data_IF_277837311963
#
_entry.id   IF_277837311963
#
_cell.length_a   1.000
_cell.length_b   1.000
_cell.length_c   1.000
_cell.angle_alpha   90.00
_cell.angle_beta   90.00
_cell.angle_gamma   90.00
#
_symmetry.space_group_name_H-M   'P 1'
#
loop_
_entity.id
_entity.type
_entity.pdbx_description
1 polymer ?
#
# COMPACT_ATOMS: atom_id res chain seq x y z
N UNK A 1 -6.32 -3.44 -23.01
CA UNK A 1 -5.11 -4.37 -22.39
C UNK A 1 -3.92 -3.26 -22.62
N UNK A 2 -3.36 -3.06 -21.41
CA UNK A 2 -1.98 -2.04 -21.37
C UNK A 2 -1.26 -2.67 -22.13
N UNK A 3 -0.73 -1.33 -23.03
CA UNK A 3 0.44 -1.87 -23.78
C UNK A 3 1.67 -1.70 -23.08
N UNK A 4 2.85 -2.60 -23.44
CA UNK A 4 4.17 -1.93 -22.38
C UNK A 4 4.80 -0.62 -22.08
N UNK A 5 4.60 -0.13 -23.58
CA UNK A 5 5.39 0.51 -23.93
C UNK A 5 5.30 2.28 -23.28
N UNK A 6 3.68 2.38 -22.82
CA UNK A 6 3.54 3.56 -22.63
C UNK A 6 3.29 3.67 -20.86
N UNK A 7 3.92 2.49 -20.43
CA UNK A 7 4.49 2.43 -18.95
C UNK A 7 5.56 3.22 -18.47
N UNK A 8 5.46 4.47 -17.54
CA UNK A 8 6.67 4.72 -16.92
C UNK A 8 7.74 3.36 -16.05
N UNK A 9 8.90 3.75 -16.43
CA UNK A 9 9.85 2.65 -15.84
C UNK A 9 9.49 2.62 -14.52
N UNK A 10 9.14 3.57 -13.75
CA UNK A 10 9.59 4.13 -11.91
C UNK A 10 7.97 3.09 -11.50
N UNK A 11 6.94 3.07 -12.67
CA UNK A 11 5.75 2.16 -11.64
C UNK A 11 6.40 1.21 -11.59
N UNK A 12 6.28 0.31 -10.17
CA UNK A 12 6.39 -0.92 -9.73
C UNK A 12 5.99 -2.04 -9.82
N UNK A 13 4.50 -1.75 -11.18
CA UNK A 13 3.81 -3.07 -11.63
C UNK A 13 3.04 -2.54 -13.18
N UNK A 14 4.22 -2.31 -14.18
CA UNK A 14 4.03 -2.34 -15.27
C UNK A 14 3.45 -3.78 -15.72
N UNK A 15 2.08 -3.53 -15.76
CA UNK A 15 1.49 -4.98 -16.89
C UNK A 15 2.35 -5.72 -17.02
N UNK A 16 2.31 -7.11 -16.66
CA UNK A 16 2.25 -8.73 -16.73
C UNK A 16 3.73 -8.78 -17.29
N UNK A 17 5.22 -8.99 -16.74
CA UNK A 17 5.98 -10.12 -16.93
C UNK A 17 6.20 -10.77 -15.71
N UNK A 18 5.45 -11.64 -15.52
CA UNK A 18 6.11 -12.93 -14.54
C UNK A 18 5.03 -13.95 -14.25
N UNK A 19 5.10 -14.86 -13.87
CA UNK A 19 4.58 -16.01 -13.80
C UNK A 19 3.54 -15.52 -12.72
N UNK A 20 2.51 -15.25 -12.87
CA UNK A 20 1.18 -14.63 -12.05
C UNK A 20 0.59 -16.06 -11.25
N UNK A 21 0.16 -15.47 -9.51
CA UNK A 21 -0.46 -16.26 -9.13
C UNK A 21 -2.08 -16.10 -9.63
N UNK A 22 -3.22 -16.76 -9.57
CA UNK A 22 -4.68 -16.24 -9.73
C UNK A 22 -5.06 -15.12 -8.51
N UNK A 23 -5.95 -14.38 -8.95
CA UNK A 23 -6.71 -13.62 -7.93
C UNK A 23 -6.55 -14.86 -6.50
N UNK A 24 -7.76 -15.60 -6.86
CA UNK A 24 -7.80 -16.85 -5.20
C UNK A 24 -6.41 -17.16 -5.00
N UNK A 25 -5.45 -17.40 -5.63
CA UNK A 25 -4.04 -17.83 -4.75
C UNK A 25 -3.40 -16.45 -4.08
N UNK A 26 -3.73 -15.21 -4.77
CA UNK A 26 -3.11 -14.29 -4.04
C UNK A 26 -3.93 -13.88 -2.94
N UNK A 27 -5.24 -14.24 -2.55
CA UNK A 27 -6.11 -14.13 -1.67
C UNK A 27 -5.92 -14.52 -0.30
N UNK A 28 -5.20 -16.22 -0.91
CA UNK A 28 -4.89 -17.29 0.13
C UNK A 28 -3.04 -16.89 0.46
N UNK A 29 -2.69 -16.54 -0.39
CA UNK A 29 -1.13 -15.89 0.10
C UNK A 29 -1.15 -14.67 1.28
N UNK A 30 -2.07 -13.88 0.45
CA UNK A 30 -1.96 -12.55 1.79
C UNK A 30 -2.43 -13.36 3.14
N UNK A 31 -3.51 -13.76 3.49
CA UNK A 31 -4.37 -14.36 4.41
C UNK A 31 -2.90 -14.92 4.90
N UNK A 32 -2.41 -16.01 4.70
CA UNK A 32 -1.22 -16.42 5.45
C UNK A 32 0.03 -15.67 5.81
N UNK A 33 0.41 -14.37 5.29
CA UNK A 33 1.42 -13.69 5.74
C UNK A 33 0.96 -12.69 6.25
N UNK A 34 -0.37 -12.68 6.66
CA UNK A 34 -0.95 -11.95 7.50
C UNK A 34 -1.16 -12.27 8.98
N UNK A 35 -1.66 -13.92 8.76
CA UNK A 35 -1.22 -14.85 9.45
C UNK A 35 -0.07 -15.16 10.88
N UNK A 36 0.79 -15.42 9.73
CA UNK A 36 2.38 -15.49 10.41
C UNK A 36 2.81 -14.63 10.45
N UNK A 37 3.23 -13.66 10.15
CA UNK A 37 3.35 -12.17 10.59
C UNK A 37 2.80 -11.09 11.37
N UNK A 38 1.27 -11.52 12.19
CA UNK A 38 0.62 -10.95 12.75
C UNK A 38 0.33 -9.32 11.48
N UNK A 39 0.42 -9.32 10.40
CA UNK A 39 0.47 -8.29 9.74
C UNK A 39 1.52 -7.39 9.58
N UNK A 40 2.29 -7.81 10.11
CA UNK A 40 3.86 -6.54 9.88
C UNK A 40 4.87 -7.19 8.94
N UNK A 41 5.07 -8.39 8.50
CA UNK A 41 5.85 -8.35 7.46
C UNK A 41 5.07 -9.09 6.16
N UNK A 42 4.31 -8.47 5.33
CA UNK A 42 3.85 -8.57 3.82
C UNK A 42 4.30 -8.03 2.81
N UNK A 43 5.06 -9.01 2.14
CA UNK A 43 5.52 -8.86 0.76
C UNK A 43 4.74 -8.09 -0.25
N UNK A 44 4.55 -6.65 -0.16
CA UNK A 44 3.30 -6.30 -1.16
C UNK A 44 3.61 -6.49 -2.36
N UNK A 45 4.86 -6.81 -3.51
CA UNK A 45 5.18 -6.98 -4.34
C UNK A 45 4.82 -8.24 -4.72
N UNK A 46 4.18 -9.71 -4.23
CA UNK A 46 3.49 -9.96 -4.68
C UNK A 46 2.09 -10.54 -5.25
N UNK A 47 1.49 -9.16 -4.73
CA UNK A 47 0.09 -8.80 -4.63
C UNK A 47 -0.16 -8.03 -5.98
N UNK A 48 -0.45 -8.34 -6.98
CA UNK A 48 -0.89 -7.75 -8.52
C UNK A 48 -2.06 -7.41 -8.30
N UNK A 49 -2.85 -8.22 -8.23
CA UNK A 49 -4.48 -7.96 -8.20
C UNK A 49 -5.43 -7.80 -7.11
N UNK A 50 -5.06 -8.13 -5.96
CA UNK A 50 -5.45 -7.62 -4.66
C UNK A 50 -4.78 -6.44 -4.25
N UNK A 51 -3.75 -5.85 -4.35
CA UNK A 51 -2.93 -4.36 -3.92
C UNK A 51 -2.47 -4.42 -5.61
N UNK A 52 -2.49 -3.28 -5.90
CA UNK A 52 -2.23 -2.72 -7.35
C UNK A 52 -1.29 -0.90 -6.12
N UNK A 53 -0.12 -1.65 -5.96
CA UNK A 53 0.76 -0.89 -4.77
C UNK A 53 1.57 0.30 -6.25
N UNK A 54 1.24 1.15 -5.99
CA UNK A 54 1.74 2.25 -6.56
C UNK A 54 2.71 3.17 -5.60
N UNK A 55 3.96 3.30 -5.34
CA UNK A 55 4.64 4.49 -4.01
C UNK A 55 3.90 5.71 -4.56
N UNK A 56 3.42 6.03 -3.15
CA UNK A 56 2.65 7.69 -3.10
C UNK A 56 4.20 8.67 -3.22
N UNK A 57 4.14 9.55 -4.02
CA UNK A 57 4.34 10.57 -4.49
C UNK A 57 3.90 11.36 -3.88
N UNK A 58 4.54 12.22 -2.26
CA UNK A 58 3.82 13.03 -1.31
C UNK A 58 3.90 14.57 -1.81
N UNK A 59 4.88 14.39 -3.08
CA UNK A 59 4.72 15.44 -3.32
C UNK A 59 3.44 16.26 -4.63
N UNK A 60 2.63 14.73 -5.23
CA UNK A 60 2.05 15.18 -5.88
C UNK A 60 0.50 15.48 -5.49
N UNK A 61 0.02 16.37 -5.45
CA UNK A 61 -1.54 16.28 -4.93
C UNK A 61 -2.81 15.56 -5.38
N UNK A 62 -2.37 14.31 -5.65
CA UNK A 62 -3.22 13.38 -6.53
C UNK A 62 -4.53 12.80 -5.59
N UNK A 63 -4.24 12.72 -4.36
CA UNK A 63 -5.18 12.36 -3.49
C UNK A 63 -5.70 13.16 -2.53
N UNK A 64 -5.69 14.52 -2.72
CA UNK A 64 -6.37 15.95 -2.05
C UNK A 64 -6.50 16.90 -3.14
N UNK A 65 -7.86 17.65 -2.64
CA UNK A 65 -7.89 18.95 -3.05
C UNK A 65 -7.52 20.30 -1.92
N UNK A 66 -6.50 20.98 -2.59
CA UNK A 66 -6.28 22.55 -1.54
C UNK A 66 -7.59 22.82 -0.78
N UNK A 67 -7.23 23.37 0.74
CA UNK A 67 -6.11 23.53 0.73
C UNK A 67 -4.78 22.47 1.69
N UNK A 68 -4.95 21.57 1.38
CA UNK A 68 -4.29 20.35 2.05
C UNK A 68 -3.43 19.86 1.04
N UNK A 69 -1.97 19.38 1.53
CA UNK A 69 -0.95 18.67 0.49
C UNK A 69 -1.23 16.99 0.89
N UNK A 70 -1.08 16.15 -0.02
CA UNK A 70 -0.75 15.09 0.07
C UNK A 70 -0.04 14.44 1.56
N UNK A 71 1.00 14.81 1.25
CA UNK A 71 2.04 15.23 2.93
C UNK A 71 1.12 15.24 3.92
N UNK A 72 0.54 16.60 4.01
CA UNK A 72 -0.58 16.79 5.55
C UNK A 72 -1.23 15.51 5.82
N UNK A 73 -2.34 15.65 4.51
CA UNK A 73 -3.39 14.30 4.84
C UNK A 73 -2.45 12.93 5.11
N UNK A 74 -1.42 12.55 4.58
CA UNK A 74 -0.54 10.98 5.09
C UNK A 74 -0.21 11.45 6.58
N UNK A 75 0.05 12.70 6.96
CA UNK A 75 1.15 12.55 8.54
C UNK A 75 -0.02 13.01 9.34
N UNK A 76 -1.18 13.35 9.02
CA UNK A 76 -2.85 14.09 9.93
C UNK A 76 -2.75 12.19 10.13
N UNK A 77 -3.31 11.50 9.47
CA UNK A 77 -3.86 10.22 9.18
C UNK A 77 -2.96 9.21 10.13
N UNK A 78 -1.67 9.10 9.75
CA UNK A 78 -0.29 8.49 10.64
C UNK A 78 -0.79 8.77 11.98
N UNK A 79 -0.73 10.30 12.67
CA UNK A 79 -0.65 10.71 13.65
C UNK A 79 -1.96 9.92 14.54
N UNK A 80 -3.35 10.11 13.79
CA UNK A 80 -4.59 9.92 14.58
C UNK A 80 -4.34 8.53 14.45
N UNK A 81 -4.06 7.53 13.69
CA UNK A 81 -3.83 6.35 13.82
C UNK A 81 -2.86 5.48 14.99
N UNK A 82 -1.88 6.19 15.24
CA UNK A 82 -1.16 6.36 16.62
C UNK A 82 -1.66 6.25 17.99
N UNK A 83 -1.96 8.09 18.01
CA UNK A 83 -3.18 8.27 18.86
C UNK A 83 -4.60 7.36 19.48
N UNK A 84 -4.71 6.90 18.55
CA UNK A 84 -6.09 5.86 18.83
C UNK A 84 -5.57 4.65 19.39
N UNK A 85 -4.51 4.13 18.70
CA UNK A 85 -3.78 3.04 19.26
C UNK A 85 -3.58 2.82 20.76
N UNK A 86 -2.54 3.93 20.70
CA UNK A 86 -2.32 4.66 22.21
C UNK A 86 -2.92 4.53 23.14
N UNK A 87 -4.48 5.06 22.84
CA UNK A 87 -5.76 5.20 23.44
C UNK A 87 -5.80 3.78 23.97
N UNK A 88 -5.90 2.89 22.63
CA UNK A 88 -6.59 1.60 23.06
C UNK A 88 -5.71 0.81 23.93
N UNK A 89 -4.85 1.11 23.58
CA UNK A 89 -3.26 0.09 24.08
C UNK A 89 -2.75 0.10 25.80
N UNK A 90 -2.75 1.75 25.72
CA UNK A 90 -2.52 2.04 27.13
C UNK A 90 -0.85 2.06 27.11
N UNK A 91 -0.06 2.43 25.79
CA UNK A 91 1.45 2.43 25.11
C UNK A 91 1.38 4.10 24.30
N UNK A 92 2.78 4.25 24.55
CA UNK A 92 3.13 5.44 24.21
C UNK A 92 4.10 5.28 23.44
N UNK A 93 3.45 5.08 21.82
CA UNK A 93 4.34 5.14 20.90
C UNK A 93 4.32 7.02 20.09
N UNK A 94 5.74 7.11 20.14
CA UNK A 94 6.14 8.72 19.01
C UNK A 94 6.75 8.88 18.20
#
# INVERSE_FOLDING_TARGET
RCEPEDIPEDVLNPCGKGPYLSLEEELRLINKQVEDSEGFDINFKEFRDIYNYQPVDFDENIYVMPPETTRELIDRLSRDSLERYNQNKGKDLS
#
